data_IF_019508266640
#
_entry.id   IF_019508266640
#
_cell.length_a   1.000
_cell.length_b   1.000
_cell.length_c   1.000
_cell.angle_alpha   90.00
_cell.angle_beta   90.00
_cell.angle_gamma   90.00
#
_symmetry.space_group_name_H-M   'P 1'
#
loop_
_entity.id
_entity.type
_entity.pdbx_description
1 polymer ?
#
# COMPACT_ATOMS: atom_id res chain seq x y z
N UNK A 1 10.41 -24.84 24.84
CA UNK A 1 9.26 -24.60 24.14
C UNK A 1 10.11 -23.61 22.87
N UNK A 2 9.69 -23.39 21.91
CA UNK A 2 9.97 -22.63 20.49
C UNK A 2 9.51 -21.30 20.92
N UNK A 3 10.29 -20.30 20.98
CA UNK A 3 10.02 -18.96 21.26
C UNK A 3 9.10 -18.17 19.83
N UNK A 4 8.05 -18.26 20.21
CA UNK A 4 7.08 -17.65 19.47
C UNK A 4 8.36 -16.22 19.05
N UNK A 5 8.46 -16.06 17.39
CA UNK A 5 9.06 -15.24 17.10
C UNK A 5 8.32 -14.63 16.93
N UNK A 6 8.19 -12.88 17.12
CA UNK A 6 7.13 -12.34 17.27
C UNK A 6 7.83 -11.63 15.83
N UNK A 7 7.47 -11.86 14.72
CA UNK A 7 8.17 -11.11 13.71
C UNK A 7 6.71 -9.97 13.51
N UNK A 8 7.51 -8.85 13.19
CA UNK A 8 6.06 -7.47 13.13
C UNK A 8 5.57 -8.17 12.19
N UNK A 9 4.11 -7.97 12.12
CA UNK A 9 3.17 -8.60 10.88
C UNK A 9 3.07 -7.18 10.37
N UNK A 10 2.99 -7.79 9.04
CA UNK A 10 3.23 -7.16 7.90
C UNK A 10 1.69 -7.38 6.97
N UNK A 11 1.74 -6.09 6.82
CA UNK A 11 -0.20 -6.17 6.60
C UNK A 11 -0.13 -4.93 5.02
N UNK A 12 -0.05 -5.89 3.70
CA UNK A 12 -0.21 -5.24 3.03
C UNK A 12 -1.55 -4.28 2.24
N UNK A 13 -1.37 -3.03 2.32
CA UNK A 13 -2.19 -2.33 1.81
C UNK A 13 -2.36 -2.36 -0.14
N UNK A 14 -3.55 -2.99 -0.07
CA UNK A 14 -4.42 -3.36 -1.90
C UNK A 14 -5.02 -2.74 -2.33
N UNK A 15 -4.66 -3.25 -3.73
CA UNK A 15 -5.31 -2.21 -4.66
C UNK A 15 -7.11 -2.88 -4.58
N UNK A 16 -8.26 -1.75 -4.41
CA UNK A 16 -9.23 -2.46 -4.62
C UNK A 16 -10.34 -2.65 -6.09
N UNK A 17 -9.61 -2.20 -6.63
CA UNK A 17 -9.55 -2.27 -8.41
C UNK A 17 -8.47 -2.12 -9.31
N UNK A 18 -8.79 -2.83 -10.51
CA UNK A 18 -7.98 -3.08 -11.51
C UNK A 18 -7.74 -1.53 -11.92
N UNK A 19 -6.17 -1.21 -12.42
CA UNK A 19 -6.11 0.18 -12.86
C UNK A 19 -4.98 0.22 -12.84
N UNK A 20 -3.87 1.36 -13.16
CA UNK A 20 -3.21 1.94 -13.54
C UNK A 20 -2.19 2.96 -12.27
N UNK A 21 -1.32 2.52 -11.58
CA UNK A 21 -0.65 3.33 -10.57
C UNK A 21 -0.37 5.04 -10.81
N UNK A 22 -1.15 6.15 -11.10
CA UNK A 22 -0.40 7.45 -11.52
C UNK A 22 0.61 7.65 -10.42
N UNK A 23 0.45 7.83 -8.94
CA UNK A 23 1.76 8.42 -8.50
C UNK A 23 1.79 7.21 -6.94
N UNK A 24 3.12 7.33 -6.21
CA UNK A 24 3.03 6.66 -5.24
C UNK A 24 3.82 7.89 -4.01
N UNK A 25 2.16 7.94 -3.29
CA UNK A 25 3.23 9.06 -2.16
C UNK A 25 3.88 9.04 -0.96
N UNK A 26 3.84 7.53 -0.78
CA UNK A 26 4.52 7.39 0.43
C UNK A 26 6.38 6.71 -0.32
N UNK A 27 7.39 6.44 0.68
CA UNK A 27 8.42 5.80 0.43
C UNK A 27 8.75 5.18 1.48
N UNK A 28 9.39 3.91 1.53
CA UNK A 28 10.43 3.32 2.72
C UNK A 28 10.50 4.08 4.23
N UNK A 29 10.18 3.63 4.97
CA UNK A 29 10.69 4.05 6.07
C UNK A 29 9.29 5.18 6.94
N UNK A 30 8.51 5.58 5.88
CA UNK A 30 7.74 7.03 5.91
C UNK A 30 6.32 6.47 6.81
N UNK A 31 6.05 7.01 8.35
CA UNK A 31 5.07 6.68 9.19
C UNK A 31 4.41 7.29 8.48
N UNK A 32 3.01 6.49 8.41
CA UNK A 32 1.39 6.90 8.01
C UNK A 32 0.58 6.86 9.23
N UNK A 33 -0.69 7.04 9.45
CA UNK A 33 -2.06 7.14 10.02
C UNK A 33 -2.91 6.88 8.67
N UNK A 34 -3.88 6.14 9.71
CA UNK A 34 -4.90 5.55 9.09
C UNK A 34 -6.02 7.18 8.58
N UNK A 35 -6.24 7.22 7.16
CA UNK A 35 -6.66 7.55 6.14
C UNK A 35 -5.76 8.16 4.91
N UNK A 36 -4.29 8.21 5.32
CA UNK A 36 -3.59 9.01 4.56
C UNK A 36 -3.29 8.46 3.46
N UNK A 37 -2.63 9.02 2.27
CA UNK A 37 -2.98 8.53 0.86
C UNK A 37 -1.73 7.85 0.90
N UNK A 38 -1.47 6.47 0.28
CA UNK A 38 -0.36 6.27 -0.20
C UNK A 38 -0.08 5.60 -1.43
N UNK A 39 -1.06 5.55 -1.90
CA UNK A 39 -1.12 5.46 -4.11
C UNK A 39 -2.32 6.44 -4.15
N UNK A 40 -1.39 7.04 -5.47
CA UNK A 40 -3.31 7.12 -6.44
C UNK A 40 -3.21 6.30 -7.50
N UNK A 41 -4.60 5.89 -7.60
CA UNK A 41 -4.92 4.90 -8.99
C UNK A 41 -5.98 5.20 -10.15
N UNK A 42 -5.79 4.96 -10.99
CA UNK A 42 -6.36 5.71 -12.15
C UNK A 42 -7.03 3.94 -12.49
N UNK A 43 -8.82 3.92 -11.82
CA UNK A 43 -9.33 2.74 -12.46
C UNK A 43 -10.88 3.63 -12.97
N UNK A 44 -11.07 3.13 -14.53
CA UNK A 44 -12.10 3.48 -15.03
C UNK A 44 -12.23 4.63 -15.28
N UNK A 45 -10.77 5.63 -15.64
CA UNK A 45 -10.79 6.63 -16.15
C UNK A 45 -11.14 7.62 -14.91
N UNK A 46 -10.81 7.32 -13.71
CA UNK A 46 -11.09 7.72 -12.51
C UNK A 46 -10.10 7.80 -11.31
N UNK A 47 -9.17 8.88 -10.73
CA UNK A 47 -8.33 8.79 -10.30
C UNK A 47 -8.76 8.65 -8.43
N UNK A 48 -8.04 7.42 -7.82
CA UNK A 48 -9.09 7.20 -6.58
C UNK A 48 -8.14 7.30 -5.74
N UNK A 49 -7.81 7.88 -4.79
CA UNK A 49 -6.91 7.99 -3.20
C UNK A 49 -6.81 6.73 -2.53
N UNK A 50 -6.10 5.91 -2.71
CA UNK A 50 -5.84 4.54 -1.96
C UNK A 50 -5.15 5.02 -0.89
N UNK A 51 -5.92 4.78 0.43
CA UNK A 51 -5.64 5.68 1.94
C UNK A 51 -5.42 4.25 2.40
N UNK A 52 -4.27 4.32 3.38
CA UNK A 52 -4.32 3.16 4.41
C UNK A 52 -5.42 2.79 5.61
N UNK A 53 -6.24 1.79 6.15
CA UNK A 53 -7.10 1.65 6.84
C UNK A 53 -6.73 1.73 8.33
N UNK A 54 -4.75 1.69 8.50
CA UNK A 54 -4.44 1.42 9.99
C UNK A 54 -2.74 2.56 9.46
N UNK A 55 -2.39 2.58 10.93
CA UNK A 55 -1.38 3.46 11.18
C UNK A 55 -0.52 2.51 11.13
N UNK A 56 0.79 3.33 10.73
CA UNK A 56 2.21 1.93 10.20
C UNK A 56 3.42 2.60 9.94
N UNK A 57 4.33 2.04 9.88
CA UNK A 57 5.53 2.27 8.96
C UNK A 57 5.70 1.62 7.89
N UNK A 58 5.72 2.27 6.83
CA UNK A 58 6.28 1.79 5.17
C UNK A 58 7.00 0.96 5.22
N UNK A 59 7.40 0.11 5.12
CA UNK A 59 8.13 -1.15 4.88
C UNK A 59 8.64 -1.66 3.64
N UNK A 60 8.03 -1.43 2.80
CA UNK A 60 8.43 -1.81 1.62
C UNK A 60 7.56 -1.36 0.34
N UNK A 61 7.29 -0.96 -0.71
CA UNK A 61 6.68 -0.22 -1.68
C UNK A 61 6.90 -1.36 -2.71
N UNK A 62 5.64 -1.61 -3.46
CA UNK A 62 5.78 -2.70 -4.38
C UNK A 62 5.07 -2.33 -6.01
N UNK A 63 5.00 -1.09 -5.86
CA UNK A 63 4.31 -0.83 -7.11
C UNK A 63 4.66 0.35 -7.64
N UNK A 64 5.40 0.92 -8.72
CA UNK A 64 5.71 2.18 -9.39
C UNK A 64 4.38 2.63 -10.38
N UNK A 65 4.92 4.33 -10.43
CA UNK A 65 3.64 4.87 -11.48
C UNK A 65 3.77 4.46 -12.65
N UNK A 66 3.10 4.26 -13.09
CA UNK A 66 2.90 3.62 -14.59
C UNK A 66 2.31 2.48 -14.78
N UNK A 67 2.83 1.82 -13.47
CA UNK A 67 2.21 0.36 -13.50
C UNK A 67 0.65 -0.19 -13.58
N UNK A 68 0.33 -1.14 -14.17
CA UNK A 68 -0.69 -1.74 -14.52
C UNK A 68 -0.90 -2.69 -12.92
N UNK A 69 -2.16 -2.62 -12.05
CA UNK A 69 -2.21 -3.92 -11.12
C UNK A 69 -3.63 -4.02 -10.96
N UNK A 70 -4.09 -5.32 -10.80
CA UNK A 70 -5.05 -6.11 -10.78
C UNK A 70 -5.46 -5.85 -8.96
N UNK A 71 -6.84 -6.05 -8.92
CA UNK A 71 -7.33 -5.86 -7.42
C UNK A 71 -6.81 -6.98 -6.86
N UNK A 72 -6.69 -6.49 -5.80
CA UNK A 72 -6.00 -7.17 -4.64
C UNK A 72 -4.28 -7.22 -4.57
N UNK A 73 -3.83 -6.80 -5.62
CA UNK A 73 -2.10 -6.41 -5.91
C UNK A 73 -2.00 -5.74 -4.27
N UNK A 74 -0.58 -6.35 -3.66
CA UNK A 74 -0.24 -5.19 -2.91
C UNK A 74 0.40 -4.50 -3.08
N UNK A 75 -0.05 -3.13 -2.66
CA UNK A 75 0.81 -1.79 -2.98
C UNK A 75 1.84 -1.35 -2.69
N UNK A 76 1.58 -1.62 -1.11
CA UNK A 76 2.20 -1.04 -0.08
C UNK A 76 2.42 -1.92 1.13
N UNK A 77 3.92 -2.34 1.93
CA UNK A 77 3.73 -3.31 2.95
C UNK A 77 3.95 -2.27 4.02
N UNK A 78 3.13 -2.36 5.01
CA UNK A 78 3.12 -1.56 6.42
C UNK A 78 4.13 -2.91 6.95
N UNK A 79 4.59 -2.16 7.95
CA UNK A 79 4.84 -3.32 9.68
C UNK A 79 4.64 -2.45 10.83
#
# INVERSE_FOLDING_TARGET
MPAVIDKPKKYGVKAPLPGVIVDVKVKPGDEIKRGDTVVILDAMKMENNITSDRAGKIAEICVAPGESVMEGKDLVILE
#
